data_IF_675540505509
#
_entry.id   IF_675540505509
#
_cell.length_a   1.000
_cell.length_b   1.000
_cell.length_c   1.000
_cell.angle_alpha   90.00
_cell.angle_beta   90.00
_cell.angle_gamma   90.00
#
_symmetry.space_group_name_H-M   'P 1'
#
loop_
_entity.id
_entity.type
_entity.pdbx_description
1 polymer ?
#
# COMPACT_ATOMS: atom_id res chain seq x y z
N UNK A 1 -31.88 7.95 -10.71
CA UNK A 1 -30.43 8.34 -10.43
C UNK A 1 -29.47 7.44 -9.57
N UNK A 2 -28.28 7.38 -9.77
CA UNK A 2 -27.39 6.42 -9.14
C UNK A 2 -26.40 7.43 -8.10
N UNK A 3 -26.72 7.19 -6.51
CA UNK A 3 -26.09 7.87 -5.97
C UNK A 3 -25.02 7.28 -5.99
N UNK A 4 -23.70 8.10 -6.22
CA UNK A 4 -22.27 8.16 -6.06
C UNK A 4 -22.12 8.82 -4.63
N UNK A 5 -21.08 7.78 -3.96
CA UNK A 5 -20.33 8.09 -2.92
C UNK A 5 -18.85 7.79 -2.78
N UNK A 6 -18.20 9.02 -2.19
CA UNK A 6 -16.64 8.55 -2.47
C UNK A 6 -15.96 8.24 -1.19
N UNK A 7 -16.60 8.01 -0.17
CA UNK A 7 -15.82 7.26 1.08
C UNK A 7 -15.49 5.35 0.64
N UNK A 8 -15.38 5.37 -0.79
CA UNK A 8 -15.22 3.90 -0.80
C UNK A 8 -13.34 3.74 -1.46
N UNK A 9 -13.15 2.54 -1.00
CA UNK A 9 -12.05 1.60 -1.91
C UNK A 9 -11.91 0.02 -2.33
N UNK A 10 -11.15 0.11 -3.15
CA UNK A 10 -10.91 -1.38 -3.80
C UNK A 10 -9.79 -2.19 -3.94
N UNK A 11 -9.67 -3.28 -3.24
CA UNK A 11 -8.49 -3.93 -2.80
C UNK A 11 -8.75 -5.45 -3.70
N UNK A 12 -7.46 -6.04 -3.87
CA UNK A 12 -7.30 -7.34 -4.75
C UNK A 12 -6.70 -8.25 -4.48
N UNK A 13 -6.70 -9.60 -4.26
CA UNK A 13 -5.64 -10.73 -3.72
C UNK A 13 -4.94 -10.95 -4.54
N UNK A 14 -5.08 -10.49 -6.04
CA UNK A 14 -4.27 -10.92 -7.14
C UNK A 14 -3.90 -9.87 -7.93
N UNK A 15 -2.68 -9.92 -8.32
CA UNK A 15 -1.32 -9.05 -8.91
C UNK A 15 -1.75 -8.67 -10.17
N UNK A 16 -1.06 -7.82 -11.08
CA UNK A 16 -1.49 -7.50 -12.35
C UNK A 16 -1.09 -8.63 -13.30
N UNK A 17 -0.66 -9.80 -13.43
CA UNK A 17 0.09 -10.80 -13.50
C UNK A 17 -0.99 -12.15 -13.62
N UNK A 18 -1.45 -11.70 -12.75
CA UNK A 18 -3.48 -12.91 -12.55
C UNK A 18 -2.72 -14.08 -11.52
N UNK A 19 -1.52 -13.77 -10.41
CA UNK A 19 -1.53 -14.52 -9.82
C UNK A 19 -1.75 -14.07 -8.40
N UNK A 20 -2.19 -15.22 -7.33
CA UNK A 20 -2.76 -14.58 -5.90
C UNK A 20 -1.67 -13.55 -5.10
N UNK A 21 -2.03 -13.03 -4.54
CA UNK A 21 -1.33 -12.47 -3.32
C UNK A 21 -1.43 -13.07 -2.34
N UNK A 22 0.40 -13.19 -1.51
CA UNK A 22 0.63 -13.65 0.03
C UNK A 22 -0.75 -13.01 1.04
N UNK A 23 -1.32 -13.14 1.86
CA UNK A 23 -2.44 -12.55 2.83
C UNK A 23 -1.41 -11.67 2.99
N UNK A 24 -0.44 -11.60 3.48
CA UNK A 24 0.46 -10.32 4.30
C UNK A 24 0.44 -9.16 3.32
N UNK A 25 0.85 -9.50 1.66
CA UNK A 25 1.02 -8.45 0.67
C UNK A 25 -0.73 -8.09 0.19
N UNK A 26 -1.29 -9.01 0.75
CA UNK A 26 -3.23 -8.42 0.36
C UNK A 26 -3.57 -7.12 1.35
N UNK A 27 -3.12 -7.58 3.02
CA UNK A 27 -3.56 -6.84 4.24
C UNK A 27 -2.97 -5.68 3.95
N UNK A 28 -1.67 -5.68 3.43
CA UNK A 28 -0.76 -4.25 2.97
C UNK A 28 -1.19 -3.53 2.10
N UNK A 29 -1.85 -3.38 0.71
CA UNK A 29 -2.64 -3.70 -0.09
C UNK A 29 -3.81 -2.75 0.30
N UNK A 30 -4.53 -3.45 1.05
CA UNK A 30 -5.92 -3.07 2.20
C UNK A 30 -5.52 -1.76 2.72
N UNK A 31 -4.49 -2.10 3.38
CA UNK A 31 -4.10 -0.94 4.28
C UNK A 31 -3.39 0.49 3.48
N UNK A 32 -2.82 0.06 2.30
CA UNK A 32 -2.77 1.73 1.53
C UNK A 32 -3.58 2.10 1.02
N UNK A 33 -4.67 1.53 1.00
CA UNK A 33 -6.04 2.13 0.25
C UNK A 33 -6.63 2.95 1.13
N UNK A 34 -6.96 2.14 2.46
CA UNK A 34 -7.29 3.01 3.36
C UNK A 34 -6.43 4.23 4.11
N UNK A 35 -5.37 4.11 4.00
CA UNK A 35 -4.39 5.16 3.77
C UNK A 35 -4.81 6.52 2.89
N UNK A 36 -5.14 6.11 1.88
CA UNK A 36 -5.85 7.13 0.99
C UNK A 36 -7.21 7.84 1.59
N UNK A 37 -7.76 6.69 2.10
CA UNK A 37 -9.33 7.03 2.60
C UNK A 37 -8.77 8.22 3.81
N UNK A 38 -8.17 8.31 4.59
CA UNK A 38 -7.37 8.61 5.47
C UNK A 38 -6.77 9.92 5.36
N UNK A 39 -6.16 9.86 3.98
CA UNK A 39 -5.78 11.48 3.50
C UNK A 39 -4.17 11.53 3.60
N UNK A 40 -3.85 10.41 3.70
CA UNK A 40 -2.80 10.13 2.70
C UNK A 40 -2.12 10.33 1.58
N UNK A 41 -1.18 10.67 1.24
CA UNK A 41 -0.43 10.68 -0.55
C UNK A 41 0.47 9.68 -0.58
N UNK A 42 1.04 9.78 -1.76
CA UNK A 42 2.23 8.77 -1.71
C UNK A 42 3.53 8.80 -1.04
N UNK A 43 4.09 8.36 -0.43
CA UNK A 43 5.58 8.50 0.37
C UNK A 43 6.59 9.34 -0.47
N UNK A 44 7.21 10.41 -0.60
CA UNK A 44 7.93 10.98 -1.25
C UNK A 44 9.78 10.27 -1.06
N UNK A 45 10.10 10.66 -2.16
CA UNK A 45 11.30 9.50 -2.41
C UNK A 45 12.43 10.41 -1.65
N UNK A 46 12.51 10.20 -0.87
CA UNK A 46 13.36 10.87 0.40
C UNK A 46 13.39 10.30 1.75
N UNK A 47 14.82 10.11 2.43
CA UNK A 47 15.19 8.98 3.26
C UNK A 47 14.30 9.10 4.39
N UNK A 48 13.34 10.21 4.83
CA UNK A 48 12.75 10.35 5.98
C UNK A 48 11.22 9.56 5.31
N UNK A 49 10.81 9.73 4.55
CA UNK A 49 9.76 8.83 4.22
C UNK A 49 9.42 7.66 3.16
N UNK A 50 10.83 7.36 2.55
CA UNK A 50 10.57 6.34 1.64
C UNK A 50 12.51 5.61 2.16
N UNK A 51 12.61 4.93 3.06
CA UNK A 51 14.14 4.82 3.46
C UNK A 51 14.30 3.52 2.14
N UNK A 52 15.85 3.32 2.15
CA UNK A 52 15.74 2.17 1.44
C UNK A 52 15.66 0.73 2.39
N UNK A 53 16.04 -0.02 1.21
CA UNK A 53 16.24 -1.84 2.15
C UNK A 53 17.08 -2.03 3.50
N UNK A 54 18.29 -1.10 3.37
CA UNK A 54 19.39 -1.15 4.39
C UNK A 54 18.98 -0.18 5.73
N UNK A 55 18.16 0.42 5.48
CA UNK A 55 17.07 1.16 6.36
C UNK A 55 15.64 0.58 6.84
N UNK A 56 15.71 -0.17 6.40
CA UNK A 56 14.02 -0.35 7.13
C UNK A 56 13.53 -1.05 6.33
N UNK A 57 13.64 -0.74 5.43
CA UNK A 57 12.66 -0.90 3.69
C UNK A 57 11.39 0.20 3.89
N UNK A 58 10.66 0.60 2.97
CA UNK A 58 9.81 1.56 2.21
C UNK A 58 8.70 0.76 3.46
N UNK A 59 7.98 2.46 3.50
CA UNK A 59 6.76 2.66 4.20
C UNK A 59 5.50 1.90 3.46
N UNK A 60 4.32 2.02 4.09
CA UNK A 60 3.18 1.51 3.25
C UNK A 60 2.83 2.29 2.30
N UNK A 61 2.84 3.70 2.64
CA UNK A 61 2.39 4.53 1.46
C UNK A 61 3.19 4.43 0.30
N UNK A 62 4.12 3.61 0.13
CA UNK A 62 5.16 4.05 -1.20
C UNK A 62 4.47 3.28 -2.31
N UNK A 63 4.71 4.23 -3.55
CA UNK A 63 3.49 4.01 -5.25
C UNK A 63 4.16 2.88 -5.63
N UNK A 64 5.04 1.62 -5.26
CA UNK A 64 5.57 0.66 -5.98
C UNK A 64 4.60 -0.08 -4.16
N UNK A 65 4.36 -1.83 -4.94
CA UNK A 65 4.29 -2.58 -3.95
C UNK A 65 5.34 -2.93 -2.77
N UNK A 66 5.05 -2.89 -1.71
CA UNK A 66 6.56 -3.43 -0.54
C UNK A 66 5.99 -4.82 -0.42
N UNK A 67 6.93 -5.92 0.03
CA UNK A 67 7.30 -7.11 0.01
C UNK A 67 6.56 -7.69 1.62
N UNK A 68 6.25 -6.70 2.58
CA UNK A 68 5.76 -7.32 4.06
C UNK A 68 6.66 -7.55 4.27
N UNK A 69 7.99 -8.03 4.09
CA UNK A 69 9.30 -8.48 4.87
C UNK A 69 10.12 -7.67 5.89
N UNK A 70 10.33 -6.37 5.17
CA UNK A 70 10.67 -5.04 6.06
C UNK A 70 10.27 -4.51 7.06
N UNK A 71 10.78 -4.29 7.98
CA UNK A 71 10.33 -4.00 8.99
C UNK A 71 9.48 -2.70 9.28
N UNK A 72 9.74 -1.35 8.51
CA UNK A 72 8.72 -0.39 7.64
C UNK A 72 7.39 -0.80 7.25
N UNK A 73 6.89 -2.37 6.47
CA UNK A 73 6.27 -2.41 6.14
C UNK A 73 4.54 -2.88 7.57
N UNK A 74 5.09 -2.79 8.55
CA UNK A 74 3.96 -3.04 9.13
C UNK A 74 2.91 -1.71 9.99
#
# INVERSE_FOLDING_TARGET
DAQIAYNIGFSSSMNTKGNNLLSQEAMLVTAHEFGHNWGAEHDAETDECAPDAFNNGRFIMYPYAVSGYDENND
#
